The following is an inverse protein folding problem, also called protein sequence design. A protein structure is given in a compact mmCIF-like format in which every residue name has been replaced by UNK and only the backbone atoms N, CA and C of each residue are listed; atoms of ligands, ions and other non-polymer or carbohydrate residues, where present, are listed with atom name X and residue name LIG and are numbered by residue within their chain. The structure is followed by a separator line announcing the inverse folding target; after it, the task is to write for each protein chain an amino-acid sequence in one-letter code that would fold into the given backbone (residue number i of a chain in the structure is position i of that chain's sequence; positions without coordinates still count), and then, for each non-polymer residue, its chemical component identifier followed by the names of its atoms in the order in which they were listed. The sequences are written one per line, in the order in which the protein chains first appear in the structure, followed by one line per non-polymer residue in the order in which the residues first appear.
data_IF_411689308254
#
_entry.id   IF_411689308254
#
_cell.length_a   1.000
_cell.length_b   1.000
_cell.length_c   1.000
_cell.angle_alpha   90.00
_cell.angle_beta   90.00
_cell.angle_gamma   90.00
#
_symmetry.space_group_name_H-M   'P 1'
#
loop_
_entity.id
_entity.type
_entity.pdbx_description
1 polymer ?
#
# COMPACT_ATOMS: atom_id res chain seq x y z
N UNK A 1 6.23 2.42 28.97
CA UNK A 1 6.25 2.08 27.67
C UNK A 1 5.03 1.92 27.14
N UNK A 2 4.62 2.49 25.98
CA UNK A 2 3.35 2.19 25.29
C UNK A 2 3.86 1.31 24.53
N UNK A 3 3.00 -0.20 24.39
CA UNK A 3 3.04 -0.82 23.38
C UNK A 3 2.12 -0.91 22.07
N UNK A 4 2.84 -0.26 21.16
CA UNK A 4 1.52 -0.39 19.85
C UNK A 4 1.62 -1.63 19.17
N UNK A 5 -0.17 -1.87 19.08
CA UNK A 5 -0.07 -3.10 18.34
C UNK A 5 -0.40 -3.09 16.79
N UNK A 6 -0.04 -3.50 15.89
CA UNK A 6 -0.73 -3.75 14.13
C UNK A 6 -0.82 -5.05 13.88
N UNK A 7 -1.57 -5.18 13.27
CA UNK A 7 -2.03 -6.35 12.09
C UNK A 7 -0.26 -6.59 11.22
N UNK A 8 0.08 -5.71 11.30
CA UNK A 8 1.49 -5.88 10.35
C UNK A 8 2.47 -4.15 10.47
N UNK A 9 3.90 -4.69 10.37
CA UNK A 9 4.63 -3.45 10.87
C UNK A 9 5.85 -3.88 8.79
N UNK A 10 6.15 -3.17 8.37
CA UNK A 10 6.95 -3.00 7.26
C UNK A 10 8.03 -2.12 7.56
N UNK A 11 9.39 -2.81 7.11
CA UNK A 11 10.37 -2.07 8.05
C UNK A 11 10.82 -1.29 6.34
N UNK A 12 12.01 -0.52 6.48
CA UNK A 12 12.79 0.93 5.54
C UNK A 12 12.83 -0.32 4.19
N UNK A 13 13.02 -1.52 4.28
CA UNK A 13 13.55 -2.54 3.14
C UNK A 13 12.65 -2.62 2.90
N UNK A 14 11.36 -2.79 2.91
CA UNK A 14 10.45 -3.32 2.34
C UNK A 14 9.96 -2.72 0.72
N UNK A 15 9.93 -3.70 -0.16
CA UNK A 15 9.34 -2.83 -1.17
C UNK A 15 8.15 -2.63 -1.42
N UNK A 16 7.53 -2.13 -2.67
CA UNK A 16 6.00 -2.02 -3.11
C UNK A 16 5.13 -3.32 -3.49
N UNK A 17 6.73 -4.40 -3.91
CA UNK A 17 5.43 -5.12 -4.30
C UNK A 17 5.13 -6.38 -2.90
N UNK A 18 6.13 -6.34 -2.04
CA UNK A 18 6.00 -7.08 -0.32
C UNK A 18 5.02 -6.89 0.07
N UNK A 19 4.48 -4.96 0.28
CA UNK A 19 3.55 -4.04 0.57
C UNK A 19 2.15 -4.91 0.06
N UNK A 20 2.24 -4.89 -1.19
CA UNK A 20 1.22 -5.18 -2.14
C UNK A 20 0.78 -6.52 -1.64
N UNK A 21 1.64 -7.36 -1.85
CA UNK A 21 1.02 -8.47 -1.85
C UNK A 21 0.19 -9.28 -0.39
N UNK A 22 1.57 -8.05 0.91
CA UNK A 22 0.72 -8.48 2.19
C UNK A 22 -0.42 -7.62 2.79
N UNK A 23 -0.55 -6.51 2.10
CA UNK A 23 -1.45 -5.66 2.56
C UNK A 23 -3.04 -5.29 1.44
N UNK A 24 -2.96 -5.04 0.19
CA UNK A 24 -3.78 -4.71 -0.76
C UNK A 24 -4.21 -5.69 -1.78
N UNK A 25 -3.23 -7.28 -1.85
CA UNK A 25 -3.57 -8.22 -2.72
C UNK A 25 -4.89 -8.53 -2.46
N UNK A 26 -5.64 -9.04 -0.97
CA UNK A 26 -6.80 -9.43 -0.63
C UNK A 26 -8.13 -8.49 -0.72
N UNK A 27 -7.69 -7.42 -0.47
CA UNK A 27 -9.02 -6.11 -0.78
C UNK A 27 -9.56 -6.06 -2.42
N UNK A 28 -8.00 -6.04 -2.63
CA UNK A 28 -8.48 -5.92 -4.38
C UNK A 28 -9.25 -7.19 -4.94
N UNK A 29 -8.52 -8.41 -4.71
CA UNK A 29 -9.61 -9.29 -4.88
C UNK A 29 -11.49 -9.58 -4.61
N UNK A 30 -11.41 -9.08 -3.32
CA UNK A 30 -12.38 -8.84 -3.13
C UNK A 30 -13.43 -7.51 -3.46
N UNK A 31 -13.14 -6.73 -4.05
CA UNK A 31 -13.14 -5.57 -4.90
C UNK A 31 -13.65 -6.04 -5.88
N UNK A 32 -12.56 -7.10 -6.79
CA UNK A 32 -13.05 -7.73 -8.34
C UNK A 32 -14.13 -8.65 -8.41
N UNK A 33 -14.81 -9.24 -6.80
CA UNK A 33 -15.49 -10.17 -6.39
C UNK A 33 -16.81 -9.57 -6.01
N UNK A 34 -17.16 -7.92 -5.72
CA UNK A 34 -18.05 -7.25 -6.26
C UNK A 34 -18.42 -6.80 -4.61
N UNK A 35 -17.08 -6.98 -3.88
CA UNK A 35 -17.21 -6.78 -2.34
C UNK A 35 -17.12 -4.98 -2.23
N UNK A 36 -17.69 -4.21 -1.57
CA UNK A 36 -16.50 -2.45 -1.38
C UNK A 36 -16.11 -2.70 -0.51
N UNK A 37 -14.92 -2.17 -0.75
CA UNK A 37 -13.22 -1.58 -0.05
C UNK A 37 -13.29 -0.21 0.28
N UNK A 38 -12.70 -0.09 1.62
CA UNK A 38 -12.13 1.17 1.45
C UNK A 38 -10.57 1.18 2.52
N UNK A 39 -10.08 1.95 1.29
CA UNK A 39 -8.30 2.36 1.67
C UNK A 39 -8.24 3.96 2.20
N UNK A 40 -7.74 3.83 3.45
CA UNK A 40 -6.75 5.62 3.39
C UNK A 40 -5.21 4.92 4.25
N UNK A 41 -4.78 6.35 3.39
CA UNK A 41 -3.30 6.59 4.09
C UNK A 41 -3.72 7.56 4.76
N UNK A 42 -3.09 7.10 6.10
CA UNK A 42 -2.34 8.54 6.98
C UNK A 42 -1.06 8.70 7.60
N UNK A 43 -1.23 9.85 7.64
CA UNK A 43 0.18 10.00 8.16
C UNK A 43 0.89 11.63 8.33
N UNK A 44 1.79 12.33 8.08
CA UNK A 44 2.15 13.97 8.13
C UNK A 44 2.99 13.90 6.79
N UNK A 45 2.72 15.32 6.25
CA UNK A 45 3.40 15.38 4.97
C UNK A 45 5.00 14.62 5.07
N UNK A 46 5.39 14.38 4.00
CA UNK A 46 6.64 13.53 3.87
C UNK A 46 6.47 12.55 4.56
N UNK A 47 5.84 11.91 5.09
CA UNK A 47 5.89 10.42 5.41
C UNK A 47 5.75 9.22 4.28
N UNK A 48 5.71 9.56 3.41
CA UNK A 48 5.78 8.35 2.52
C UNK A 48 4.32 7.75 1.62
N UNK A 49 3.10 8.38 2.16
CA UNK A 49 1.91 8.22 1.78
C UNK A 49 1.75 8.35 -0.12
N UNK A 50 1.83 8.91 -0.35
CA UNK A 50 1.78 9.28 -1.95
C UNK A 50 2.68 8.16 -2.90
N UNK A 51 3.75 7.67 -2.27
CA UNK A 51 4.81 6.62 -2.70
C UNK A 51 4.03 5.47 -2.45
N UNK A 52 3.71 5.49 -0.84
CA UNK A 52 3.08 3.72 -0.75
C UNK A 52 1.70 3.63 -1.21
N UNK A 53 0.76 4.51 -2.06
CA UNK A 53 -0.31 4.17 -2.23
C UNK A 53 0.00 4.54 -3.84
N UNK A 54 0.56 5.24 -4.88
CA UNK A 54 1.27 5.24 -6.18
C UNK A 54 2.50 4.76 -6.47
N UNK A 55 3.22 4.50 -6.16
CA UNK A 55 4.56 4.09 -6.45
C UNK A 55 5.49 5.32 -6.98
N UNK A 56 6.55 4.88 -7.81
CA UNK A 56 6.62 6.09 -8.08
C UNK A 56 6.27 6.26 -9.84
N UNK A 57 6.25 7.14 -10.36
CA UNK A 57 5.16 7.83 -11.67
C UNK A 57 6.08 7.37 -12.81
N UNK A 58 6.68 6.19 -12.93
CA UNK A 58 7.84 5.68 -14.08
C UNK A 58 6.70 4.64 -14.88
N UNK A 59 5.85 4.71 -14.82
CA UNK A 59 5.22 3.53 -15.86
C UNK A 59 4.29 4.61 -16.71
N UNK A 60 4.53 5.19 -17.52
CA UNK A 60 4.06 5.24 -18.61
C UNK A 60 4.34 4.38 -19.42
N UNK A 61 3.57 3.67 -19.96
CA UNK A 61 3.44 2.58 -20.59
C UNK A 61 4.24 3.18 -21.83
N UNK A 62 5.64 3.16 -22.02
CA UNK A 62 6.11 3.10 -23.55
C UNK A 62 5.82 1.94 -24.30
N UNK A 63 4.74 2.02 -24.61
CA UNK A 63 4.28 1.35 -25.85
C UNK A 63 5.29 1.28 -26.62
N UNK A 64 6.44 0.79 -26.97
CA UNK A 64 7.67 -0.30 -27.94
C UNK A 64 6.68 -1.24 -27.74
#
# INVERSE_FOLDING_TARGET
MAKFTFSRVFGPEATQEEFFEGTMKQPVQDFLEGRNRLVFTYGVTNAGKTYTFQGMSRNVVSLQ
#
